data_IF_100848254986
#
_entry.id   IF_100848254986
#
_cell.length_a   1.000
_cell.length_b   1.000
_cell.length_c   1.000
_cell.angle_alpha   90.00
_cell.angle_beta   90.00
_cell.angle_gamma   90.00
#
_symmetry.space_group_name_H-M   'P 1'
#
loop_
_entity.id
_entity.type
_entity.pdbx_description
1 polymer ?
#
# COMPACT_ATOMS: atom_id res chain seq x y z
N UNK A 1 -10.02 6.35 -22.78
CA UNK A 1 -9.36 6.39 -22.55
C UNK A 1 -8.86 7.31 -22.15
N UNK A 2 -9.05 7.11 -22.08
CA UNK A 2 -8.13 7.56 -21.94
C UNK A 2 -7.06 7.60 -21.18
N UNK A 3 -5.97 7.21 -21.54
CA UNK A 3 -4.87 6.88 -20.83
C UNK A 3 -4.81 7.03 -19.75
N UNK A 4 -5.93 7.35 -18.54
CA UNK A 4 -5.91 7.50 -17.52
C UNK A 4 -5.79 5.97 -16.51
N UNK A 5 -5.57 5.26 -17.62
CA UNK A 5 -5.56 3.93 -16.80
C UNK A 5 -3.52 3.84 -16.62
N UNK A 6 -3.47 4.28 -15.63
CA UNK A 6 -2.00 4.43 -15.55
C UNK A 6 -1.82 3.18 -14.33
N UNK A 7 -2.28 2.52 -13.80
CA UNK A 7 -2.35 1.82 -12.60
C UNK A 7 -0.95 1.05 -12.63
N UNK A 8 -1.03 0.27 -13.78
CA UNK A 8 0.32 -1.02 -13.90
C UNK A 8 1.91 0.17 -13.83
N UNK A 9 1.74 1.21 -14.59
CA UNK A 9 2.49 2.21 -14.32
C UNK A 9 2.88 2.48 -12.99
N UNK A 10 2.23 3.35 -12.32
CA UNK A 10 2.39 3.58 -11.24
C UNK A 10 3.04 2.76 -10.08
N UNK A 11 2.65 1.66 -10.42
CA UNK A 11 2.65 0.43 -8.86
C UNK A 11 3.87 -0.75 -9.47
N UNK A 12 4.40 -0.18 -10.69
CA UNK A 12 5.66 -1.03 -11.50
C UNK A 12 6.77 -1.10 -10.54
N UNK A 13 6.84 -0.27 -9.70
CA UNK A 13 8.59 -0.46 -8.78
C UNK A 13 7.87 -0.80 -7.62
N UNK A 14 6.40 -1.15 -7.33
CA UNK A 14 6.75 -1.57 -5.84
C UNK A 14 6.60 -3.20 -5.94
N UNK A 15 6.53 -3.74 -4.81
CA UNK A 15 6.96 -5.04 -5.08
C UNK A 15 5.83 -5.71 -4.54
N UNK A 16 5.03 -6.84 -5.35
CA UNK A 16 3.88 -7.35 -5.19
C UNK A 16 3.53 -8.60 -4.20
N UNK A 17 3.20 -8.65 -3.24
CA UNK A 17 3.44 -9.80 -2.26
C UNK A 17 2.20 -10.05 -1.88
N UNK A 18 2.05 -11.40 -1.47
CA UNK A 18 0.36 -11.86 -1.29
C UNK A 18 0.17 -11.64 0.58
N UNK A 19 -0.63 -11.76 1.02
CA UNK A 19 -0.93 -10.97 2.55
C UNK A 19 -0.31 -11.80 4.15
N UNK A 20 0.01 -12.98 3.45
CA UNK A 20 0.97 -13.87 4.74
C UNK A 20 2.41 -13.36 4.67
N UNK A 21 3.27 -13.31 2.93
CA UNK A 21 4.47 -11.98 3.19
C UNK A 21 3.82 -10.88 3.95
N UNK A 22 3.21 -10.11 3.69
CA UNK A 22 2.94 -8.46 3.89
C UNK A 22 2.74 -8.20 5.53
N UNK A 23 1.90 -9.76 6.05
CA UNK A 23 1.87 -10.37 7.87
C UNK A 23 3.40 -9.91 8.36
N UNK A 24 3.62 -11.13 7.54
CA UNK A 24 5.28 -11.26 8.02
C UNK A 24 6.57 -10.24 8.42
N UNK A 25 6.53 -9.56 7.36
CA UNK A 25 6.96 -8.08 7.19
C UNK A 25 6.41 -6.81 8.20
N UNK A 26 5.09 -6.92 8.14
CA UNK A 26 4.77 -5.84 9.00
C UNK A 26 5.05 -6.26 10.45
N UNK A 27 5.24 -7.37 10.95
CA UNK A 27 5.46 -8.16 12.21
C UNK A 27 7.03 -7.64 12.49
N UNK A 28 8.32 -7.31 11.45
CA UNK A 28 8.95 -7.22 11.77
C UNK A 28 9.56 -6.06 12.57
N UNK A 29 10.60 -5.81 12.87
CA UNK A 29 11.35 -4.16 13.71
C UNK A 29 11.47 -3.24 12.49
N UNK A 30 11.76 -4.13 11.11
CA UNK A 30 12.27 -2.85 10.03
C UNK A 30 11.12 -2.35 10.03
N UNK A 31 11.69 -1.09 9.48
CA UNK A 31 10.96 -0.48 8.28
C UNK A 31 10.05 -1.07 7.30
N UNK A 32 8.76 -1.03 7.11
CA UNK A 32 8.02 -1.79 6.05
C UNK A 32 6.98 -0.95 5.66
N UNK A 33 6.86 -0.78 4.93
CA UNK A 33 5.56 0.11 3.82
C UNK A 33 4.71 -0.85 3.13
N UNK A 34 3.40 -1.30 3.12
CA UNK A 34 2.40 -1.74 2.85
C UNK A 34 1.53 -1.03 1.81
N UNK A 35 1.14 -0.84 0.76
CA UNK A 35 -0.05 -0.84 0.00
C UNK A 35 -0.91 -1.95 -0.72
N UNK A 36 -2.22 -1.49 -0.05
CA UNK A 36 -3.27 -2.55 -0.33
C UNK A 36 -4.19 -1.79 -0.89
N UNK A 37 -4.81 -2.48 -2.30
CA UNK A 37 -5.52 -1.59 -3.37
C UNK A 37 -6.00 -2.21 -4.36
N UNK A 38 -6.44 -1.70 -5.44
CA UNK A 38 -7.04 -2.54 -6.17
C UNK A 38 -6.99 -1.77 -7.71
N UNK A 39 -6.77 -2.61 -8.80
CA UNK A 39 -7.28 -1.27 -10.31
C UNK A 39 -8.10 -0.78 -10.44
N UNK A 40 -9.34 -1.71 -10.20
CA UNK A 40 -10.56 -0.99 -10.64
C UNK A 40 -11.36 -0.25 -9.78
N UNK A 41 -10.29 0.15 -8.31
CA UNK A 41 -11.12 1.01 -7.48
C UNK A 41 -10.36 2.30 -7.85
N UNK A 42 -11.44 3.77 -8.66
CA UNK A 42 -10.93 5.20 -8.33
C UNK A 42 -9.83 5.62 -7.60
N UNK A 43 -10.72 5.35 -6.28
CA UNK A 43 -9.57 6.08 -4.86
C UNK A 43 -8.10 5.24 -5.23
N UNK A 44 -8.35 4.20 -5.06
CA UNK A 44 -7.19 3.56 -5.32
C UNK A 44 -5.47 3.55 -6.48
N UNK A 45 -6.44 4.41 -7.79
CA UNK A 45 -6.01 4.48 -8.82
C UNK A 45 -5.09 5.88 -8.44
N UNK A 46 -5.85 6.50 -8.17
CA UNK A 46 -5.30 8.16 -7.07
C UNK A 46 -4.19 7.97 -6.24
N UNK A 47 -4.37 7.42 -5.24
CA UNK A 47 -3.40 6.93 -4.23
C UNK A 47 -2.27 6.21 -5.36
N UNK A 48 -2.28 5.04 -6.06
CA UNK A 48 -0.91 4.95 -6.33
C UNK A 48 -0.41 5.74 -7.01
N UNK A 49 -1.02 6.77 -7.96
CA UNK A 49 -0.34 7.33 -8.78
C UNK A 49 0.59 8.41 -8.19
N UNK A 50 0.03 8.70 -6.71
CA UNK A 50 0.60 9.86 -5.54
C UNK A 50 1.89 8.89 -5.37
N UNK A 51 1.69 7.67 -4.74
CA UNK A 51 2.84 7.30 -4.19
C UNK A 51 3.63 6.92 -5.16
N UNK A 52 3.61 6.42 -6.57
CA UNK A 52 4.77 6.22 -7.61
C UNK A 52 5.38 7.10 -7.94
N UNK A 53 4.85 8.24 -7.98
CA UNK A 53 5.20 9.18 -8.29
C UNK A 53 6.29 9.83 -6.97
N UNK A 54 6.63 9.54 -5.66
CA UNK A 54 7.08 9.61 -4.80
C UNK A 54 8.35 8.20 -4.41
N UNK A 55 8.18 7.46 -4.92
CA UNK A 55 8.69 6.08 -4.87
C UNK A 55 10.35 6.86 -4.57
N UNK A 56 10.49 7.35 -5.83
CA UNK A 56 12.58 7.60 -6.14
C UNK A 56 12.62 8.42 -4.54
N UNK A 57 11.68 9.06 -3.72
CA UNK A 57 11.69 10.39 -2.96
C UNK A 57 11.62 9.30 -1.38
N UNK A 58 11.64 8.26 -1.54
CA UNK A 58 11.16 7.60 -0.41
C UNK A 58 12.10 6.96 0.11
N UNK A 59 13.38 6.03 -0.26
CA UNK A 59 14.41 5.75 -0.08
C UNK A 59 14.13 4.14 0.55
N UNK A 60 12.75 3.86 0.41
CA UNK A 60 12.56 2.00 1.11
C UNK A 60 11.30 1.86 0.26
N UNK A 61 11.58 0.44 -0.12
CA UNK A 61 10.54 -0.51 -0.72
C UNK A 61 9.22 -0.07 -0.28
N UNK A 62 8.05 -0.12 -1.16
CA UNK A 62 7.23 -0.24 -1.34
C UNK A 62 6.36 -1.65 -1.42
N UNK A 63 5.68 -2.09 -0.92
CA UNK A 63 4.93 -3.60 -0.67
C UNK A 63 3.89 -3.22 -1.25
N UNK A 64 3.33 -4.22 -2.50
CA UNK A 64 1.87 -4.02 -2.77
C UNK A 64 1.30 -5.56 -2.59
N UNK A 65 -0.55 -5.12 -2.02
CA UNK A 65 -0.90 -6.20 -1.80
C UNK A 65 -2.03 -6.06 -2.87
N UNK A 66 -2.70 -6.69 -3.73
CA UNK A 66 -3.87 -6.54 -4.70
C UNK A 66 -4.78 -7.16 -3.65
N UNK A 67 -6.18 -6.73 -3.30
CA UNK A 67 -7.03 -6.53 -2.93
C UNK A 67 -7.95 -7.24 -3.75
N UNK A 68 -7.44 -7.70 -5.04
CA UNK A 68 -9.01 -8.50 -5.88
C UNK A 68 -7.90 -9.71 -5.88
N UNK A 69 -6.69 -10.45 -5.83
CA UNK A 69 -5.88 -11.62 -5.87
C UNK A 69 -6.73 -12.95 -5.10
N UNK A 70 -7.65 -13.20 -6.03
CA UNK A 70 -8.38 -14.30 -6.25
C UNK A 70 -7.00 -15.55 -5.64
N UNK A 71 -6.10 -15.60 -5.27
CA UNK A 71 -5.11 -16.60 -5.09
C UNK A 71 -4.45 -16.14 -3.53
N UNK A 72 -4.98 -15.21 -3.00
CA UNK A 72 -4.47 -14.82 -2.12
C UNK A 72 -5.61 -14.79 -0.76
N UNK A 73 -5.76 -16.28 -0.39
CA UNK A 73 -6.80 -16.21 0.52
C UNK A 73 -7.01 -15.62 2.07
N UNK A 74 -5.62 -14.45 2.21
CA UNK A 74 -5.74 -14.14 3.74
C UNK A 74 -5.75 -12.46 3.61
N UNK A 75 -6.61 -12.52 2.42
CA UNK A 75 -6.47 -10.49 2.33
C UNK A 75 -7.18 -9.97 3.84
N UNK A 76 -8.40 -10.60 3.85
CA UNK A 76 -9.64 -10.05 4.84
C UNK A 76 -8.73 -10.67 6.09
N UNK A 77 -8.12 -11.22 6.63
CA UNK A 77 -7.46 -11.70 8.00
C UNK A 77 -6.57 -10.38 7.78
N UNK A 78 -5.63 -9.87 6.75
CA UNK A 78 -4.55 -9.01 6.94
C UNK A 78 -5.08 -7.53 7.17
N UNK A 79 -6.59 -7.38 6.26
CA UNK A 79 -7.00 -5.96 6.46
C UNK A 79 -7.47 -6.02 8.01
N UNK A 80 -8.17 -7.06 8.45
CA UNK A 80 -8.77 -6.85 9.89
C UNK A 80 -7.77 -7.00 10.58
N UNK A 81 -6.74 -7.29 10.61
CA UNK A 81 -5.72 -7.49 11.42
C UNK A 81 -5.40 -5.93 11.48
N UNK A 82 -4.94 -5.22 10.80
CA UNK A 82 -4.48 -4.09 10.33
C UNK A 82 -5.21 -2.81 10.16
N UNK A 83 -6.83 -3.09 10.38
CA UNK A 83 -7.81 -1.84 10.64
C UNK A 83 -7.69 -1.37 8.74
N UNK A 84 -7.41 -2.12 7.80
CA UNK A 84 -8.04 -1.54 6.43
C UNK A 84 -9.35 -1.63 6.43
N UNK A 85 -9.88 -1.07 6.40
CA UNK A 85 -11.86 -0.82 6.47
C UNK A 85 -12.26 -0.96 5.18
N UNK A 86 -11.10 0.01 4.33
CA UNK A 86 -11.58 0.49 3.09
C UNK A 86 -9.96 0.38 2.02
N UNK A 87 -10.30 0.51 0.86
CA UNK A 87 -8.96 0.40 0.38
C UNK A 87 -8.87 1.61 -0.86
N UNK A 88 -7.82 2.61 -0.61
CA UNK A 88 -6.68 1.87 -0.95
C UNK A 88 -6.41 2.19 0.67
N UNK A 89 -5.51 1.04 1.37
CA UNK A 89 -5.27 0.98 3.01
C UNK A 89 -3.68 1.25 2.34
N UNK A 90 -3.00 2.16 3.64
CA UNK A 90 -1.67 2.08 3.56
C UNK A 90 -1.00 2.26 4.96
N UNK A 91 -0.34 1.54 5.03
CA UNK A 91 -0.04 0.46 6.67
C UNK A 91 1.87 0.99 6.42
N UNK A 92 2.05 1.54 7.80
CA UNK A 92 3.59 2.07 7.76
C UNK A 92 3.93 1.16 9.11
N UNK A 93 4.84 0.51 9.12
CA UNK A 93 5.35 -0.62 10.66
C UNK A 93 7.07 0.07 10.52
N UNK A 94 7.43 0.53 11.80
CA UNK A 94 8.56 1.19 12.56
C UNK A 94 9.05 0.37 14.07
N UNK A 95 9.98 -0.39 13.82
CA UNK A 95 10.39 -0.73 15.26
C UNK A 95 8.87 -1.15 16.36
N UNK A 96 8.39 -2.03 15.48
CA UNK A 96 7.42 -3.07 16.04
C UNK A 96 5.80 -2.21 15.86
N UNK A 97 5.88 -1.23 15.26
CA UNK A 97 4.71 -0.44 15.66
C UNK A 97 4.04 -0.06 14.32
N UNK A 98 3.17 -0.46 14.14
CA UNK A 98 2.28 0.04 12.64
C UNK A 98 1.05 1.09 13.11
N UNK A 99 1.32 1.95 11.95
CA UNK A 99 0.63 2.73 11.13
C UNK A 99 -0.58 2.62 10.31
N UNK A 100 -1.93 2.28 10.32
CA UNK A 100 -2.67 2.35 9.10
C UNK A 100 -3.65 3.80 8.58
N UNK A 101 -3.51 4.04 7.80
CA UNK A 101 -4.42 4.93 6.77
C UNK A 101 -5.00 4.64 6.06
N UNK A 102 -6.60 5.29 5.44
CA UNK A 102 -7.64 4.38 4.47
C UNK A 102 -7.78 5.60 3.39
N UNK A 103 -7.21 6.90 3.36
CA UNK A 103 -7.35 7.87 2.91
C UNK A 103 -6.43 8.67 1.94
N UNK A 104 -7.76 8.23 0.57
CA UNK A 104 -6.72 8.14 -0.66
C UNK A 104 -6.60 9.61 -0.72
N UNK A 105 -6.88 10.80 0.07
CA UNK A 105 -6.42 12.26 0.06
C UNK A 105 -5.01 12.63 0.63
N UNK A 106 -4.53 11.72 1.57
CA UNK A 106 -3.20 12.20 1.66
C UNK A 106 -2.63 13.26 1.07
N UNK A 107 -1.63 14.09 1.37
CA UNK A 107 -0.48 14.93 0.55
C UNK A 107 0.44 14.26 0.93
N UNK A 108 1.36 14.13 0.03
CA UNK A 108 2.67 13.67 -0.08
C UNK A 108 3.59 13.92 0.66
N UNK A 109 3.01 15.30 1.65
CA UNK A 109 3.87 15.00 2.81
C UNK A 109 3.63 14.26 3.83
N UNK A 110 2.06 14.10 3.77
CA UNK A 110 1.45 13.25 4.94
C UNK A 110 2.00 11.77 5.04
N UNK A 111 2.11 10.94 3.55
CA UNK A 111 2.84 9.79 3.50
C UNK A 111 4.27 9.95 3.62
N UNK A 112 4.80 10.79 3.35
CA UNK A 112 6.53 11.06 3.95
C UNK A 112 6.10 10.87 5.40
N UNK A 113 5.57 11.99 6.01
CA UNK A 113 6.04 12.25 7.48
C UNK A 113 5.11 10.53 8.37
N UNK A 114 4.74 9.95 7.34
CA UNK A 114 4.26 8.62 8.07
C UNK A 114 5.65 7.62 8.02
N UNK A 115 6.24 7.75 7.26
CA UNK A 115 7.51 6.56 6.84
C UNK A 115 8.60 7.25 7.58
N UNK A 116 8.94 8.48 8.10
CA UNK A 116 9.75 8.88 8.63
C UNK A 116 9.97 8.63 10.35
#
# INVERSE_FOLDING_TARGET
MFGEDTYKEDIKSFKQIHSTEADKLLSSEKLTVVYIGRETCPYCRKFAKKLGNLYNKLNTAIYYVNSEDFSDNDISSLREKYHVVTVPGFIVSKNGKCETRCDSSMSEDEIINMIK
#
